data_IF_592113348633
#
_entry.id   IF_592113348633
#
_cell.length_a   1.000
_cell.length_b   1.000
_cell.length_c   1.000
_cell.angle_alpha   90.00
_cell.angle_beta   90.00
_cell.angle_gamma   90.00
#
_symmetry.space_group_name_H-M   'P 1'
#
loop_
_entity.id
_entity.type
_entity.pdbx_description
1 polymer ?
#
# COMPACT_ATOMS: atom_id res chain seq x y z
N UNK A 1 -8.27 -29.98 -0.11
CA UNK A 1 -9.05 -29.11 -1.19
C UNK A 1 -9.33 -27.50 -0.99
N UNK A 2 -8.36 -26.94 -0.67
CA UNK A 2 -7.95 -25.35 -0.42
C UNK A 2 -6.91 -24.53 -0.83
N UNK A 3 -5.61 -25.18 -1.51
CA UNK A 3 -4.75 -24.74 -1.89
C UNK A 3 -5.50 -23.96 -3.66
N UNK A 4 -6.65 -24.26 -3.99
CA UNK A 4 -7.24 -23.94 -5.76
C UNK A 4 -7.85 -22.82 -5.05
N UNK A 5 -8.61 -22.35 -3.91
CA UNK A 5 -9.41 -21.20 -3.43
C UNK A 5 -8.25 -20.10 -2.72
N UNK A 6 -6.87 -20.10 -2.36
CA UNK A 6 -5.66 -19.63 -1.79
C UNK A 6 -5.49 -19.14 -2.90
N UNK A 7 -4.76 -19.56 -3.91
CA UNK A 7 -3.96 -18.85 -5.03
C UNK A 7 -4.74 -17.23 -5.59
N UNK A 8 -6.17 -17.67 -5.89
CA UNK A 8 -7.18 -16.90 -6.39
C UNK A 8 -7.06 -15.85 -5.51
N UNK A 9 -6.97 -15.84 -3.83
CA UNK A 9 -7.03 -15.19 -3.02
C UNK A 9 -5.96 -14.00 -3.04
N UNK A 10 -4.89 -15.02 -3.31
CA UNK A 10 -3.59 -14.02 -2.75
C UNK A 10 -3.43 -13.50 -4.23
N UNK A 11 -3.84 -13.32 -5.41
CA UNK A 11 -3.60 -12.44 -6.17
C UNK A 11 -5.09 -11.12 -6.06
N UNK A 12 -6.25 -11.06 -5.23
CA UNK A 12 -6.90 -10.40 -5.09
C UNK A 12 -6.14 -9.90 -3.90
N UNK A 13 -5.58 -10.30 -2.85
CA UNK A 13 -4.96 -9.37 -1.97
C UNK A 13 -3.70 -8.94 -2.66
N UNK A 14 -3.11 -9.37 -3.39
CA UNK A 14 -1.65 -8.99 -4.62
C UNK A 14 -2.14 -7.32 -4.71
N UNK A 15 -3.44 -7.32 -5.81
CA UNK A 15 -4.32 -6.62 -6.71
C UNK A 15 -4.79 -5.20 -5.76
N UNK A 16 -5.38 -5.35 -4.43
CA UNK A 16 -5.62 -4.23 -3.67
C UNK A 16 -4.82 -4.12 -2.86
N UNK A 17 -3.18 -4.49 -2.60
CA UNK A 17 -2.05 -3.88 -2.04
C UNK A 17 -1.25 -3.00 -2.94
N UNK A 18 -1.68 -3.04 -4.37
CA UNK A 18 -0.84 -1.90 -4.68
C UNK A 18 -1.60 -0.74 -5.38
N UNK A 19 -3.40 -1.11 -4.89
CA UNK A 19 -3.53 0.02 -5.35
C UNK A 19 -3.20 1.77 -4.76
N UNK A 20 -2.68 1.78 -3.49
CA UNK A 20 -2.23 2.84 -3.06
C UNK A 20 -1.06 3.45 -3.87
N UNK A 21 -0.51 2.97 -4.71
CA UNK A 21 1.05 3.26 -5.22
C UNK A 21 0.59 3.75 -6.77
N UNK A 22 1.36 4.62 -7.57
CA UNK A 22 1.81 4.90 -8.84
C UNK A 22 2.95 3.75 -9.50
N UNK A 23 3.39 3.93 -8.82
CA UNK A 23 4.74 3.37 -9.53
C UNK A 23 5.01 1.53 -8.50
N UNK A 24 3.78 0.95 -8.74
CA UNK A 24 3.28 -0.63 -8.08
C UNK A 24 4.30 -1.31 -8.43
N UNK A 25 5.13 -1.10 -9.64
CA UNK A 25 6.38 -2.38 -9.77
C UNK A 25 7.38 -2.29 -8.75
N UNK A 26 7.21 -0.61 -8.57
CA UNK A 26 9.05 -0.37 -7.65
C UNK A 26 8.49 -0.85 -6.04
N UNK A 27 7.18 -1.18 -5.80
CA UNK A 27 7.23 -1.43 -4.30
C UNK A 27 7.39 -2.57 -3.55
N UNK A 28 8.01 -2.92 -2.85
CA UNK A 28 8.88 -3.81 -1.63
C UNK A 28 7.84 -4.45 -1.39
N UNK A 29 6.85 -5.75 -1.32
CA UNK A 29 6.46 -6.18 -0.27
C UNK A 29 6.58 -7.27 0.22
N UNK A 30 6.09 -7.78 1.67
CA UNK A 30 6.32 -8.53 2.71
C UNK A 30 5.87 -9.90 2.23
N UNK A 31 6.75 -10.93 2.16
CA UNK A 31 6.00 -12.35 1.85
C UNK A 31 6.18 -13.28 3.03
N UNK A 32 5.78 -13.06 3.66
CA UNK A 32 5.27 -14.40 4.83
C UNK A 32 4.59 -15.94 4.48
N UNK A 33 5.26 -16.98 5.01
CA UNK A 33 4.36 -18.09 4.98
C UNK A 33 3.18 -18.37 4.81
N UNK A 34 2.32 -17.68 5.21
CA UNK A 34 1.06 -16.95 4.74
C UNK A 34 0.82 -16.20 3.43
N UNK A 35 1.77 -16.04 2.97
CA UNK A 35 1.76 -15.39 1.87
C UNK A 35 0.93 -13.56 2.06
N UNK A 36 0.42 -12.75 1.71
CA UNK A 36 -0.31 -11.89 2.04
C UNK A 36 -1.35 -11.49 2.74
N UNK A 37 -1.74 -12.15 3.54
CA UNK A 37 -2.90 -12.56 4.60
C UNK A 37 -2.76 -11.77 5.77
N UNK A 38 -1.57 -11.30 5.68
CA UNK A 38 -1.21 -10.30 7.05
C UNK A 38 -1.68 -8.97 6.40
N UNK A 39 -2.16 -8.71 5.27
CA UNK A 39 -2.55 -7.19 4.86
C UNK A 39 -4.03 -7.25 5.06
N UNK A 40 -4.56 -8.43 5.56
CA UNK A 40 -6.43 -8.65 5.22
C UNK A 40 -6.98 -7.76 6.30
N UNK A 41 -6.77 -7.56 7.59
CA UNK A 41 -6.80 -6.35 8.49
C UNK A 41 -6.91 -4.81 8.30
N UNK A 42 -6.18 -4.47 7.54
CA UNK A 42 -5.37 -3.09 6.90
C UNK A 42 -6.45 -3.01 5.81
N UNK A 43 -6.65 -4.30 4.84
CA UNK A 43 -7.28 -4.25 3.53
C UNK A 43 -8.72 -4.29 3.93
N UNK A 44 -9.06 -4.77 4.82
CA UNK A 44 -10.61 -4.33 5.11
C UNK A 44 -11.01 -2.78 5.87
N UNK A 45 -10.29 -2.39 6.53
CA UNK A 45 -10.35 -0.89 7.01
C UNK A 45 -10.50 0.06 5.67
N UNK A 46 -9.20 -0.32 5.21
CA UNK A 46 -9.24 0.47 3.97
C UNK A 46 -10.58 0.26 2.91
N UNK A 47 -10.99 -0.82 2.53
CA UNK A 47 -11.96 -0.94 1.68
C UNK A 47 -13.68 -0.46 2.19
N UNK A 48 -13.68 -0.66 3.39
CA UNK A 48 -14.57 0.13 4.03
C UNK A 48 -14.86 1.60 4.17
N UNK A 49 -13.70 2.35 4.10
CA UNK A 49 -13.87 3.40 4.13
C UNK A 49 -13.97 3.67 2.37
N UNK A 50 -13.33 3.24 1.19
CA UNK A 50 -13.59 3.41 0.35
C UNK A 50 -15.18 3.07 0.05
N UNK A 51 -15.50 2.50 0.42
CA UNK A 51 -17.48 2.09 -0.03
C UNK A 51 -17.84 2.88 0.58
N UNK A 52 -17.49 4.06 1.46
CA UNK A 52 -17.87 5.28 2.40
C UNK A 52 -17.77 6.03 1.39
N UNK A 53 -17.13 6.41 0.48
CA UNK A 53 -16.27 7.97 -0.10
C UNK A 53 -16.26 8.55 0.93
N UNK A 54 -15.68 8.08 2.30
CA UNK A 54 -14.61 8.89 2.94
C UNK A 54 -13.37 8.57 3.10
N UNK A 55 -12.98 8.31 1.98
CA UNK A 55 -11.16 7.73 2.10
C UNK A 55 -10.27 9.01 2.84
N UNK A 56 -9.71 9.14 4.01
CA UNK A 56 -8.38 9.65 4.20
C UNK A 56 -7.37 9.05 3.54
N UNK A 57 -6.13 9.93 3.46
CA UNK A 57 -5.10 10.15 3.01
C UNK A 57 -4.28 9.27 4.12
N UNK A 58 -4.53 9.63 5.05
CA UNK A 58 -3.82 8.70 6.49
C UNK A 58 -4.57 6.97 6.17
N UNK A 59 -5.09 6.49 6.18
CA UNK A 59 -5.65 5.59 5.84
C UNK A 59 -5.16 4.65 4.64
N UNK A 60 -5.13 5.48 3.59
CA UNK A 60 -3.91 5.30 2.02
C UNK A 60 -3.02 5.13 2.67
N UNK A 61 -2.09 5.98 3.65
CA UNK A 61 -0.72 5.79 4.19
C UNK A 61 -0.88 5.00 4.89
N UNK A 62 -1.56 4.26 5.79
CA UNK A 62 -1.44 3.36 6.82
C UNK A 62 -1.78 1.87 6.04
N UNK A 63 -2.47 1.95 5.06
CA UNK A 63 -2.47 0.51 4.61
C UNK A 63 -1.04 0.30 3.83
N UNK A 64 -1.11 1.37 2.85
CA UNK A 64 0.26 1.33 2.48
C UNK A 64 1.53 0.64 3.36
N UNK A 65 1.62 1.48 4.48
CA UNK A 65 2.62 0.86 5.11
C UNK A 65 2.28 -0.57 5.95
N UNK A 66 1.36 -1.14 6.17
CA UNK A 66 0.92 -2.44 6.33
C UNK A 66 1.58 -3.60 5.26
N UNK A 67 1.05 -2.88 3.83
CA UNK A 67 1.94 -3.78 2.76
C UNK A 67 3.00 -3.68 2.58
N UNK A 68 4.03 -2.93 2.92
CA UNK A 68 5.51 -2.62 3.12
C UNK A 68 6.38 -3.19 3.85
N UNK A 69 5.35 -3.08 5.10
CA UNK A 69 6.35 -3.29 6.44
C UNK A 69 5.54 -4.48 7.37
N UNK A 70 4.16 -4.77 7.09
CA UNK A 70 3.65 -5.37 7.89
C UNK A 70 2.66 -4.97 8.89
N UNK A 71 3.13 -4.06 9.03
CA UNK A 71 2.35 -3.07 10.83
C UNK A 71 2.27 -1.68 9.90
N UNK A 72 0.92 -1.19 10.96
CA UNK A 72 0.72 0.18 10.86
C UNK A 72 1.57 1.07 11.31
N UNK A 73 1.42 2.50 11.51
CA UNK A 73 2.14 3.22 12.14
C UNK A 73 1.58 4.57 12.16
N UNK A 74 2.60 5.76 12.46
CA UNK A 74 1.58 7.46 13.11
C UNK A 74 1.13 7.55 11.80
N UNK A 75 0.42 8.46 11.95
CA UNK A 75 -0.69 9.32 10.76
C UNK A 75 0.45 10.01 10.50
N UNK A 76 0.85 10.41 9.22
CA UNK A 76 1.87 11.38 7.90
C UNK A 76 1.44 11.07 6.91
N UNK A 77 1.75 12.25 5.99
CA UNK A 77 1.46 11.94 5.05
C UNK A 77 2.09 10.75 3.74
N UNK A 78 3.12 10.06 4.49
CA UNK A 78 4.03 9.06 3.70
C UNK A 78 4.86 8.53 4.54
N UNK A 79 5.53 7.22 4.21
CA UNK A 79 6.88 6.48 5.28
C UNK A 79 8.21 6.52 4.72
N UNK A 80 8.34 5.90 5.91
CA UNK A 80 9.80 5.60 5.66
C UNK A 80 9.85 3.95 5.76
N UNK A 81 10.34 3.22 4.76
CA UNK A 81 10.69 1.30 5.45
C UNK A 81 12.29 1.06 4.73
N UNK A 82 12.98 -0.02 5.21
CA UNK A 82 14.03 -0.48 4.81
C UNK A 82 14.23 -0.35 3.61
N UNK A 83 14.88 0.59 3.25
CA UNK A 83 15.07 0.56 1.62
C UNK A 83 14.68 1.55 0.43
N UNK A 84 13.79 2.59 1.48
CA UNK A 84 13.17 3.65 0.42
C UNK A 84 12.01 4.54 1.42
N UNK A 85 11.40 5.41 1.07
CA UNK A 85 9.88 5.73 1.14
C UNK A 85 9.36 5.63 0.23
N UNK A 86 8.00 5.68 0.95
CA UNK A 86 6.15 5.99 0.27
C UNK A 86 5.98 7.54 0.56
N UNK A 87 6.06 8.29 -0.48
CA UNK A 87 5.69 9.64 -0.77
C UNK A 87 4.79 9.86 -1.35
N UNK A 88 3.63 11.35 -1.03
CA UNK A 88 2.42 11.49 -2.68
C UNK A 88 3.32 12.06 -3.13
N UNK A 89 2.75 11.48 -4.32
CA UNK A 89 2.62 12.09 -5.91
C UNK A 89 2.53 13.24 -6.15
N UNK A 90 2.24 14.03 -5.11
CA UNK A 90 1.98 15.28 -5.39
C UNK A 90 3.70 16.46 -5.53
N UNK A 91 4.58 15.53 -4.73
CA UNK A 91 6.27 15.58 -4.65
C UNK A 91 7.01 15.29 -6.10
N UNK A 92 6.67 14.72 -6.80
CA UNK A 92 7.12 14.51 -8.19
C UNK A 92 5.93 14.99 -9.44
N UNK A 93 4.97 15.55 -9.07
CA UNK A 93 4.11 16.08 -10.48
C UNK A 93 3.61 17.27 -9.80
N UNK A 94 3.38 18.51 -11.24
CA UNK A 94 2.67 19.57 -10.75
C UNK A 94 1.04 19.47 -9.67
N UNK A 95 0.77 20.12 -9.85
CA UNK A 95 -0.57 19.87 -8.51
C UNK A 95 -2.23 19.36 -8.76
N UNK A 96 -1.89 19.87 -10.33
CA UNK A 96 -2.73 19.57 -11.53
C UNK A 96 -2.65 18.65 -12.28
N UNK A 97 -1.79 17.56 -12.21
CA UNK A 97 -1.49 16.36 -12.61
C UNK A 97 -1.36 14.90 -11.61
N UNK A 98 -0.78 15.41 -10.80
CA UNK A 98 -0.89 14.63 -9.81
C UNK A 98 -2.21 14.11 -8.93
N UNK A 99 -2.07 12.71 -8.79
CA UNK A 99 -3.40 12.02 -8.05
C UNK A 99 -3.00 12.07 -6.60
N UNK A 100 -3.93 13.33 -6.32
CA UNK A 100 -3.43 13.89 -4.96
C UNK A 100 -3.37 12.78 -3.48
N UNK A 101 -4.23 11.58 -4.10
CA UNK A 101 -4.15 10.66 -2.77
C UNK A 101 -3.54 9.60 -2.63
N UNK A 102 -2.49 9.53 -4.01
CA UNK A 102 -1.84 7.84 -4.07
C UNK A 102 -0.16 8.65 -3.78
N UNK A 103 0.36 7.47 -3.22
CA UNK A 103 2.23 7.18 -2.85
C UNK A 103 2.89 6.95 -4.00
N UNK A 104 3.94 7.39 -4.25
CA UNK A 104 5.12 6.66 -5.06
C UNK A 104 6.08 6.12 -4.57
N UNK A 105 6.56 5.05 -4.36
CA UNK A 105 7.75 4.61 -3.94
C UNK A 105 9.05 5.11 -4.29
N UNK A 106 10.06 5.49 -3.33
CA UNK A 106 11.05 6.13 -3.52
C UNK A 106 12.73 5.45 -3.07
N UNK A 107 12.84 4.66 -3.50
CA UNK A 107 14.11 3.40 -2.97
C UNK A 107 15.07 4.40 -2.79
N UNK A 108 16.19 3.80 -1.95
CA UNK A 108 17.14 4.25 -1.27
C UNK A 108 17.63 4.65 -2.67
N UNK A 109 18.64 5.62 -3.02
CA UNK A 109 19.46 5.46 -3.67
C UNK A 109 20.99 4.90 -2.88
N UNK A 110 21.41 4.62 -2.03
CA UNK A 110 22.40 3.73 -1.55
C UNK A 110 22.86 2.68 -1.39
N UNK A 111 21.70 1.79 -1.70
CA UNK A 111 21.47 0.37 -1.79
C UNK A 111 21.16 -0.92 -2.80
#
# INVERSE_FOLDING_TARGET
>A
MQLYNEWPHQIVLLRDALVPFTNWQDVPFLIIPSGLRYTEPARDAFLTELVVRQIRHSSIVDFARHVVTGTGGPRGHGFEAGGGAALPTVLDQPPLAATGHLLTWRPDPGR
#
